data_IF_825376948377
#
_entry.id   IF_825376948377
#
_cell.length_a   1.000
_cell.length_b   1.000
_cell.length_c   1.000
_cell.angle_alpha   90.00
_cell.angle_beta   90.00
_cell.angle_gamma   90.00
#
_symmetry.space_group_name_H-M   'P 1'
#
loop_
_entity.id
_entity.type
_entity.pdbx_description
1 polymer ?
#
# COMPACT_ATOMS: atom_id res chain seq x y z
N UNK A 1 -13.48 2.73 0.52
CA UNK A 1 -11.92 2.77 1.30
C UNK A 1 -11.69 3.84 1.64
N UNK A 2 -10.76 4.05 2.77
CA UNK A 2 -9.90 5.42 3.30
C UNK A 2 -8.67 5.25 4.09
N UNK A 3 -8.56 6.06 3.88
CA UNK A 3 -7.19 6.20 4.63
C UNK A 3 -6.99 7.41 4.77
N UNK A 4 -6.59 7.90 6.53
CA UNK A 4 -6.64 9.16 7.34
C UNK A 4 -8.20 9.84 6.93
N UNK A 5 -7.95 11.23 6.13
CA UNK A 5 -9.01 12.22 5.96
C UNK A 5 -9.43 11.79 4.73
N UNK A 6 -9.12 10.76 3.60
CA UNK A 6 -8.98 10.80 2.24
C UNK A 6 -10.20 9.41 2.33
N UNK A 7 -11.03 9.87 1.78
CA UNK A 7 -11.97 8.49 1.05
C UNK A 7 -12.48 7.84 -0.15
N UNK A 8 -12.98 7.32 -0.38
CA UNK A 8 -13.32 6.78 -2.22
C UNK A 8 -14.14 5.75 -2.37
N UNK A 9 -15.63 5.61 -2.80
CA UNK A 9 -16.01 4.65 -3.12
C UNK A 9 -15.22 3.94 -3.93
N UNK A 10 -15.29 2.20 -3.36
CA UNK A 10 -15.19 1.49 -3.66
C UNK A 10 -16.16 0.18 -3.89
N UNK A 11 -16.54 -0.29 -4.69
CA UNK A 11 -17.27 -1.20 -4.64
C UNK A 11 -16.59 -2.79 -4.44
N UNK A 12 -17.41 -3.65 -3.60
CA UNK A 12 -16.43 -4.91 -4.06
C UNK A 12 -17.19 -5.50 -5.37
N UNK A 13 -16.13 -6.69 -5.83
CA UNK A 13 -16.55 -7.40 -7.21
C UNK A 13 -16.57 -9.01 -6.66
N UNK A 14 -17.41 -9.42 -6.70
CA UNK A 14 -18.01 -11.26 -6.36
C UNK A 14 -17.57 -11.33 -5.05
N UNK A 15 -17.72 -10.04 -4.34
CA UNK A 15 -18.14 -10.09 -2.64
C UNK A 15 -15.96 -10.13 -2.43
N UNK A 16 -15.41 -9.64 -3.22
CA UNK A 16 -14.40 -9.41 -2.56
C UNK A 16 -13.51 -7.92 -3.12
N UNK A 17 -12.60 -8.01 -1.85
CA UNK A 17 -11.38 -6.67 -1.64
C UNK A 17 -10.35 -7.01 -2.31
N UNK A 18 -9.92 -6.00 -3.49
CA UNK A 18 -8.34 -6.57 -3.80
C UNK A 18 -7.54 -5.42 -4.06
N UNK A 19 -6.73 -5.23 -3.21
CA UNK A 19 -5.48 -4.02 -3.10
C UNK A 19 -4.56 -4.67 -3.78
N UNK A 20 -3.48 -3.75 -3.98
CA UNK A 20 -2.37 -3.56 -4.02
C UNK A 20 -1.85 -2.33 -3.40
N UNK A 21 -0.65 -2.40 -2.56
CA UNK A 21 -0.21 -1.38 -1.73
C UNK A 21 1.59 -1.30 -2.08
N UNK A 22 1.88 -0.39 -2.21
CA UNK A 22 3.37 -0.04 -2.56
C UNK A 22 3.92 0.88 -1.23
N UNK A 23 4.87 0.99 -0.55
CA UNK A 23 5.40 1.40 0.08
C UNK A 23 6.57 2.08 0.31
N UNK A 24 6.99 3.02 0.41
CA UNK A 24 8.04 3.68 0.41
C UNK A 24 8.51 4.72 1.44
N UNK A 25 9.49 4.64 1.56
CA UNK A 25 10.22 6.01 2.48
C UNK A 25 9.12 7.05 3.17
N UNK A 26 8.75 7.61 1.96
CA UNK A 26 7.77 9.08 1.95
C UNK A 26 6.65 8.81 1.76
N UNK A 27 6.21 7.73 1.32
CA UNK A 27 4.66 7.38 0.23
C UNK A 27 3.80 5.93 0.37
N UNK A 28 3.04 6.18 0.73
CA UNK A 28 1.88 4.61 -0.06
C UNK A 28 1.29 4.85 -0.80
N UNK A 29 1.05 3.83 -1.94
CA UNK A 29 0.43 4.35 -2.84
C UNK A 29 -0.67 2.77 -3.11
N UNK A 30 -1.81 3.02 -2.82
CA UNK A 30 -2.85 2.25 -2.94
C UNK A 30 -3.64 1.88 -4.19
N UNK A 31 -3.57 0.88 -4.61
CA UNK A 31 -4.53 0.23 -5.96
C UNK A 31 -5.52 -0.44 -5.73
N UNK A 32 -6.96 0.14 -5.25
CA UNK A 32 -8.42 -1.02 -5.30
C UNK A 32 -8.84 -1.37 -6.25
N UNK A 33 -9.23 -2.79 -5.94
CA UNK A 33 -9.45 -3.35 -7.31
C UNK A 33 -8.74 -3.57 -8.76
N UNK A 34 -7.54 -3.83 -8.97
CA UNK A 34 -6.50 -3.97 -10.13
C UNK A 34 -6.41 -2.38 -10.63
N UNK A 35 -6.36 -1.63 -10.03
CA UNK A 35 -6.14 0.52 -10.39
C UNK A 35 -7.49 1.15 -10.65
N UNK A 36 -8.99 0.76 -10.52
CA UNK A 36 -10.50 1.24 -10.60
C UNK A 36 -9.93 2.44 -9.79
N UNK A 37 -8.93 2.24 -8.48
CA UNK A 37 -9.15 3.19 -7.70
C UNK A 37 -7.54 3.50 -7.45
N UNK A 38 -7.30 4.78 -7.70
CA UNK A 38 -5.28 4.95 -6.89
C UNK A 38 -5.50 5.74 -6.31
N UNK A 39 -5.04 6.06 -5.01
CA UNK A 39 -5.16 6.53 -3.43
C UNK A 39 -3.73 7.00 -3.70
N UNK A 40 -2.71 7.71 -3.87
CA UNK A 40 -1.31 8.28 -3.05
C UNK A 40 -1.74 8.90 -2.19
N UNK A 41 -0.74 8.28 -1.08
CA UNK A 41 -0.73 9.11 0.39
C UNK A 41 0.54 9.73 0.43
N UNK A 42 1.19 10.73 0.99
CA UNK A 42 2.52 11.00 1.49
C UNK A 42 2.29 10.14 3.60
N UNK A 43 3.33 9.79 3.45
CA UNK A 43 3.43 9.63 4.93
C UNK A 43 4.57 9.44 5.32
N UNK A 44 5.31 10.27 6.41
CA UNK A 44 6.14 10.18 6.60
C UNK A 44 6.18 9.22 8.63
N UNK A 45 6.81 7.70 7.73
CA UNK A 45 7.02 6.96 8.87
C UNK A 45 8.85 7.25 9.67
N UNK A 46 8.61 6.60 10.73
CA UNK A 46 9.82 6.69 11.53
C UNK A 46 10.92 5.27 11.21
N UNK A 47 12.10 5.58 10.88
CA UNK A 47 12.78 4.64 10.68
C UNK A 47 12.67 2.78 11.42
N UNK A 48 12.52 3.29 12.37
CA UNK A 48 11.89 2.08 13.51
C UNK A 48 10.21 1.20 12.80
N UNK A 49 9.61 2.04 12.58
CA UNK A 49 8.23 1.34 12.22
C UNK A 49 8.66 0.82 10.67
N UNK A 50 8.68 -0.78 10.80
CA UNK A 50 8.55 -1.90 9.86
C UNK A 50 7.45 -2.77 10.04
N UNK A 51 6.55 -2.75 10.92
CA UNK A 51 5.57 -3.50 11.21
C UNK A 51 4.50 -3.35 10.10
N UNK A 52 3.78 -5.10 9.58
CA UNK A 52 2.63 -4.73 8.84
C UNK A 52 1.58 -5.59 9.84
N UNK A 53 0.82 -5.37 9.41
CA UNK A 53 -0.30 -5.84 10.63
C UNK A 53 -2.05 -5.84 9.63
N UNK A 54 -3.40 -6.67 9.74
CA UNK A 54 -4.67 -6.94 9.20
C UNK A 54 -5.18 -7.17 10.43
N UNK A 55 -5.97 -5.47 10.76
CA UNK A 55 -7.21 -5.66 11.63
C UNK A 55 -8.14 -5.79 11.10
N UNK A 56 -9.44 -6.29 11.75
CA UNK A 56 -10.61 -5.99 11.80
C UNK A 56 -11.73 -5.60 12.95
N UNK A 57 -12.48 -4.91 12.05
CA UNK A 57 -13.20 -4.39 13.22
C UNK A 57 -14.76 -4.20 12.77
N UNK A 58 -15.74 -4.28 13.64
CA UNK A 58 -17.19 -4.23 13.93
C UNK A 58 -17.90 -5.53 13.07
N UNK A 59 -17.26 -6.16 12.57
CA UNK A 59 -17.60 -7.78 12.21
C UNK A 59 -16.19 -8.94 11.48
N UNK A 60 -17.14 -9.62 11.08
CA UNK A 60 -15.91 -11.04 10.11
C UNK A 60 -15.39 -10.52 8.81
N UNK A 61 -14.03 -10.41 8.79
CA UNK A 61 -13.27 -10.53 7.51
C UNK A 61 -12.58 -11.72 7.31
N UNK A 62 -12.81 -12.38 5.92
CA UNK A 62 -11.35 -13.12 5.72
C UNK A 62 -10.77 -12.82 4.68
N UNK A 63 -9.25 -13.35 5.06
CA UNK A 63 -8.09 -12.86 4.71
C UNK A 63 -7.50 -14.10 3.42
N UNK A 64 -8.49 -13.88 2.05
CA UNK A 64 -8.06 -15.29 1.32
C UNK A 64 -6.84 -15.30 0.60
N UNK A 65 -6.05 -14.24 0.56
CA UNK A 65 -4.89 -13.96 0.59
C UNK A 65 -3.87 -12.69 1.00
N UNK A 66 -2.57 -13.06 1.07
CA UNK A 66 -1.87 -12.09 1.31
C UNK A 66 -0.76 -12.35 1.35
N UNK A 67 0.06 -11.85 -0.13
CA UNK A 67 1.35 -11.35 -0.51
C UNK A 67 2.54 -10.29 -0.28
N UNK A 68 3.69 -10.24 0.51
CA UNK A 68 4.50 -9.17 0.82
C UNK A 68 5.35 -9.67 0.39
N UNK A 69 6.18 -8.25 -0.43
CA UNK A 69 7.66 -8.48 -0.86
C UNK A 69 7.90 -6.86 -0.63
N UNK A 70 9.51 -7.52 0.15
CA UNK A 70 10.59 -6.10 -0.19
C UNK A 70 10.95 -5.94 -1.80
N UNK A 71 10.76 -4.49 -1.76
CA UNK A 71 11.26 -3.72 -2.61
C UNK A 71 12.76 -3.55 -2.43
N UNK A 72 14.04 -3.74 -2.93
CA UNK A 72 15.18 -3.08 -3.55
C UNK A 72 15.04 -1.96 -3.95
N UNK A 73 16.04 -1.13 -4.22
CA UNK A 73 16.12 0.41 -4.19
C UNK A 73 16.54 0.54 -5.59
N UNK A 74 15.62 1.37 -6.13
CA UNK A 74 15.35 1.16 -7.95
C UNK A 74 16.90 2.37 -8.00
N UNK A 75 17.60 2.62 -7.42
CA UNK A 75 19.04 3.57 -7.49
C UNK A 75 19.85 2.98 -7.29
N UNK A 76 21.04 2.87 -8.58
CA UNK A 76 22.44 2.53 -8.33
C UNK A 76 23.14 3.42 -7.46
N UNK A 77 23.59 2.73 -6.54
CA UNK A 77 24.54 2.68 -5.24
C UNK A 77 25.83 3.09 -5.75
N UNK A 78 26.77 2.89 -7.21
CA UNK A 78 27.70 3.58 -8.04
C UNK A 78 27.52 4.67 -8.06
N UNK A 79 28.75 5.73 -7.55
CA UNK A 79 28.80 7.01 -8.12
C UNK A 79 28.50 6.95 -9.81
N UNK A 80 28.02 8.34 -10.11
CA UNK A 80 27.69 8.75 -11.66
C UNK A 80 29.04 9.16 -11.94
N UNK A 81 29.51 8.29 -13.13
CA UNK A 81 30.74 9.11 -13.62
C UNK A 81 30.62 9.95 -14.65
N UNK A 82 29.45 9.83 -14.89
CA UNK A 82 29.00 11.02 -16.38
C UNK A 82 29.44 12.35 -16.06
N UNK A 83 30.28 12.75 -16.04
CA UNK A 83 30.89 14.27 -16.46
C UNK A 83 29.84 15.66 -17.11
#
# INVERSE_FOLDING_TARGET
MRCNDKSVPLALKDGRLHLRILVDRLSIEIFGQHGRVYMPMANLFADSERALGVQVDGGAARAVSLNVRELDSAWDTEPDTRK
#
